data_IF_780109569220
#
_entry.id   IF_780109569220
#
_cell.length_a   1.000
_cell.length_b   1.000
_cell.length_c   1.000
_cell.angle_alpha   90.00
_cell.angle_beta   90.00
_cell.angle_gamma   90.00
#
_symmetry.space_group_name_H-M   'P 1'
#
loop_
_entity.id
_entity.type
_entity.pdbx_description
1 polymer ?
#
# COMPACT_ATOMS: atom_id res chain seq x y z
N UNK A 1 13.46 0.16 -2.59
CA UNK A 1 13.07 0.61 -1.56
C UNK A 1 11.70 1.46 -1.41
N UNK A 2 10.53 0.55 -1.06
CA UNK A 2 9.16 1.02 -0.96
C UNK A 2 8.84 2.36 0.03
N UNK A 3 9.32 3.31 -0.66
CA UNK A 3 9.53 4.64 -0.10
C UNK A 3 8.47 4.92 1.13
N UNK A 4 7.45 4.55 0.74
CA UNK A 4 5.75 5.04 1.65
C UNK A 4 5.26 3.60 2.49
N UNK A 5 6.03 2.72 2.70
CA UNK A 5 5.16 1.33 3.42
C UNK A 5 5.78 2.11 4.80
N UNK A 6 6.47 2.71 5.17
CA UNK A 6 6.74 3.51 6.73
C UNK A 6 5.70 4.26 6.63
N UNK A 7 5.25 4.92 6.33
CA UNK A 7 3.91 5.94 6.38
C UNK A 7 2.55 5.18 6.53
N UNK A 8 2.84 3.92 5.81
CA UNK A 8 1.15 3.09 6.00
C UNK A 8 1.29 2.29 7.29
N UNK A 9 1.80 2.62 8.14
CA UNK A 9 1.45 1.35 8.99
C UNK A 9 0.40 1.22 9.94
N UNK A 10 -0.01 2.48 9.82
CA UNK A 10 -2.09 2.47 10.33
C UNK A 10 -2.48 1.18 9.79
N UNK A 11 -2.63 1.05 8.13
CA UNK A 11 -2.79 0.72 7.03
C UNK A 11 -2.95 -0.89 7.25
N UNK A 12 -1.87 -1.22 7.18
CA UNK A 12 -0.97 -2.33 7.17
C UNK A 12 -1.26 -3.29 8.73
N UNK A 13 -0.91 -2.35 9.71
CA UNK A 13 -1.64 -3.01 11.02
C UNK A 13 -3.21 -3.06 10.63
N UNK A 14 -4.03 -2.33 10.37
CA UNK A 14 -5.40 -2.65 9.98
C UNK A 14 -5.72 -4.00 9.46
N UNK A 15 -4.51 -4.08 8.20
CA UNK A 15 -4.73 -5.69 7.84
C UNK A 15 -3.98 -6.22 7.86
N UNK A 16 -3.49 -6.30 9.12
CA UNK A 16 -2.61 -7.47 10.03
C UNK A 16 -1.43 -8.29 8.98
N UNK A 17 -0.91 -7.16 8.29
CA UNK A 17 0.23 -7.42 7.02
C UNK A 17 1.54 -6.59 8.47
N UNK A 18 2.75 -7.17 8.22
CA UNK A 18 3.82 -6.87 9.09
C UNK A 18 4.90 -7.43 8.08
N UNK A 19 5.31 -6.54 7.56
CA UNK A 19 6.40 -6.75 6.46
C UNK A 19 7.98 -6.75 6.96
N UNK A 20 8.34 -7.41 7.48
CA UNK A 20 9.38 -7.76 8.09
C UNK A 20 10.89 -7.26 6.97
N UNK A 21 10.34 -8.64 6.14
CA UNK A 21 11.68 -8.95 4.64
C UNK A 21 11.29 -7.92 3.72
N UNK A 22 12.60 -7.98 2.81
CA UNK A 22 12.81 -6.76 1.52
C UNK A 22 11.51 -8.13 0.81
N UNK A 23 11.50 -9.07 0.84
CA UNK A 23 10.23 -9.67 -0.22
C UNK A 23 8.71 -9.67 0.14
N UNK A 24 8.55 -9.91 1.22
CA UNK A 24 7.38 -9.58 2.18
C UNK A 24 7.53 -7.84 1.62
N UNK A 25 7.81 -7.29 2.24
CA UNK A 25 7.77 -5.52 1.14
C UNK A 25 7.70 -5.41 0.19
N UNK A 26 8.18 -6.05 -0.63
CA UNK A 26 7.93 -5.99 -2.38
C UNK A 26 6.36 -6.45 -2.99
N UNK A 27 6.23 -7.51 -2.04
CA UNK A 27 4.92 -8.15 -2.52
C UNK A 27 3.63 -7.21 -2.09
N UNK A 28 3.71 -6.71 -0.51
CA UNK A 28 2.89 -5.57 -0.40
C UNK A 28 2.66 -4.29 -1.41
N UNK A 29 4.00 -3.96 -1.43
CA UNK A 29 4.43 -2.38 -2.63
C UNK A 29 3.43 -3.01 -3.57
N UNK A 30 3.53 -4.69 -4.36
CA UNK A 30 2.86 -4.61 -5.32
C UNK A 30 1.30 -4.20 -5.33
N UNK A 31 0.68 -5.10 -4.23
CA UNK A 31 -0.21 -5.28 -3.98
C UNK A 31 -1.25 -4.02 -3.62
N UNK A 32 -0.52 -3.22 -3.03
CA UNK A 32 -0.92 -1.91 -3.00
C UNK A 32 -1.09 -0.89 -4.22
N UNK A 33 0.14 -1.58 -4.98
CA UNK A 33 0.03 -0.58 -6.27
C UNK A 33 -1.09 -1.57 -7.15
N UNK A 34 -1.44 -2.39 -7.16
CA UNK A 34 -2.56 -2.89 -8.11
C UNK A 34 -3.76 -2.65 -7.63
N UNK A 35 -4.32 -2.32 -6.18
CA UNK A 35 -4.97 -1.76 -5.77
C UNK A 35 -5.39 -0.14 -6.36
N UNK A 36 -4.60 0.74 -6.25
CA UNK A 36 -4.70 1.91 -6.79
C UNK A 36 -4.57 2.37 -8.03
N UNK A 37 -4.12 1.29 -8.61
CA UNK A 37 -4.43 0.95 -10.22
C UNK A 37 -3.17 1.26 -10.96
N UNK A 38 -2.19 1.67 -9.84
CA UNK A 38 -0.65 2.07 -10.51
C UNK A 38 -0.18 0.62 -10.77
N UNK A 39 1.07 0.82 -11.92
CA UNK A 39 1.74 -0.18 -12.37
C UNK A 39 3.61 -0.41 -11.66
N UNK A 40 3.68 -1.73 -11.67
CA UNK A 40 5.12 -2.13 -11.20
C UNK A 40 6.67 -1.20 -11.21
N UNK A 41 6.37 -0.41 -12.60
CA UNK A 41 7.16 -0.49 -13.05
C UNK A 41 6.89 1.69 -12.49
N UNK A 42 5.95 2.16 -12.09
CA UNK A 42 5.78 3.31 -11.93
C UNK A 42 6.57 4.00 -11.40
N UNK A 43 7.35 5.19 -10.95
CA UNK A 43 7.85 5.66 -9.89
C UNK A 43 7.14 5.91 -8.51
N UNK A 44 7.81 5.84 -7.09
CA UNK A 44 7.50 5.57 -5.65
C UNK A 44 7.22 7.09 -5.66
N UNK A 45 7.31 8.50 -6.44
CA UNK A 45 7.17 9.75 -6.22
C UNK A 45 5.60 10.00 -6.23
N UNK A 46 5.15 9.25 -7.48
CA UNK A 46 3.94 8.75 -7.96
C UNK A 46 3.13 8.15 -7.46
N UNK A 47 3.42 6.92 -7.48
CA UNK A 47 2.79 6.25 -6.71
C UNK A 47 2.62 6.30 -4.99
N UNK A 48 2.99 7.17 -4.54
CA UNK A 48 2.73 7.56 -3.08
C UNK A 48 2.15 8.58 -3.26
N UNK A 49 1.72 9.57 -4.17
CA UNK A 49 0.97 10.96 -4.54
C UNK A 49 -0.14 10.01 -4.54
N UNK A 50 -0.45 9.29 -5.18
CA UNK A 50 -1.72 8.65 -5.41
C UNK A 50 -2.14 7.69 -4.41
N UNK A 51 -1.32 6.71 -3.64
CA UNK A 51 -2.03 6.19 -2.12
C UNK A 51 -2.14 7.51 -1.47
N UNK A 52 -1.21 8.56 -1.25
CA UNK A 52 -1.87 9.38 0.09
C UNK A 52 -3.16 9.98 -0.37
N UNK A 53 -3.64 10.01 -1.27
CA UNK A 53 -4.80 10.67 -1.64
C UNK A 53 -5.98 9.58 -1.39
N UNK A 54 -6.24 8.74 -1.36
CA UNK A 54 -6.37 6.98 -1.15
C UNK A 54 -6.30 7.03 0.30
N UNK A 55 -5.33 7.12 1.31
CA UNK A 55 -5.43 7.43 2.75
C UNK A 55 -6.40 8.88 3.32
N UNK A 56 -6.46 9.94 2.41
CA UNK A 56 -7.09 11.12 3.00
C UNK A 56 -8.87 10.43 2.57
N UNK A 57 -9.20 9.82 1.74
CA UNK A 57 -10.56 9.05 1.60
C UNK A 57 -10.56 8.15 1.95
N UNK A 58 -11.42 8.36 2.95
CA UNK A 58 -12.08 6.95 4.35
C UNK A 58 -12.82 5.57 3.49
N UNK A 59 -13.43 5.90 2.46
CA UNK A 59 -14.26 4.88 1.78
C UNK A 59 -12.85 4.07 1.18
N UNK A 60 -11.87 4.96 0.79
CA UNK A 60 -10.92 4.30 -0.26
C UNK A 60 -9.32 4.05 0.61
N UNK A 61 -9.41 3.88 1.59
CA UNK A 61 -8.63 3.39 2.56
C UNK A 61 -9.20 2.46 3.31
N UNK A 62 -10.57 2.34 3.74
CA UNK A 62 -11.32 1.26 3.92
C UNK A 62 -11.04 0.22 2.87
N UNK A 63 -11.08 0.41 1.41
CA UNK A 63 -11.19 -0.48 0.55
C UNK A 63 -9.45 -0.50 0.26
N UNK A 64 -8.55 -0.33 0.33
CA UNK A 64 -7.03 -0.54 0.38
C UNK A 64 -7.08 -1.30 1.71
N UNK A 65 -7.14 -1.28 2.70
CA UNK A 65 -7.11 -2.04 3.72
C UNK A 65 -7.76 -3.46 3.99
N UNK A 66 -9.19 -3.43 3.41
CA UNK A 66 -9.74 -4.91 3.04
C UNK A 66 -9.37 -5.53 1.87
N UNK A 67 -8.87 -5.01 0.84
CA UNK A 67 -7.90 -5.70 -0.34
C UNK A 67 -6.88 -6.34 0.28
N UNK A 68 -6.08 -5.57 1.45
CA UNK A 68 -4.47 -6.23 1.71
C UNK A 68 -4.74 -7.32 2.62
N UNK A 69 -6.35 -7.18 3.44
CA UNK A 69 -6.67 -8.42 4.01
C UNK A 69 -6.90 -9.81 3.30
N UNK A 70 -6.87 -9.65 1.78
CA UNK A 70 -7.88 -10.82 1.61
C UNK A 70 -6.75 -11.51 0.52
N UNK A 71 -5.54 -11.74 1.19
CA UNK A 71 -4.63 -13.15 0.84
C UNK A 71 -4.59 -13.58 2.40
#
# INVERSE_FOLDING_TARGET
MSCYLRHMKEVLDAADLHPEDKKERKEVDLAIREVVGMKPEDRCNVVWKEVKLWLQDENKKQHLTTSLKAD
#
